data_IF_360229552439
#
_entry.id   IF_360229552439
#
_cell.length_a   1.000
_cell.length_b   1.000
_cell.length_c   1.000
_cell.angle_alpha   90.00
_cell.angle_beta   90.00
_cell.angle_gamma   90.00
#
_symmetry.space_group_name_H-M   'P 1'
#
loop_
_entity.id
_entity.type
_entity.pdbx_description
1 polymer ?
#
# COMPACT_ATOMS: atom_id res chain seq x y z
N UNK A 1 44.75 -15.85 -52.98
CA UNK A 1 44.23 -14.43 -51.64
C UNK A 1 43.15 -14.16 -51.13
N UNK A 2 42.60 -15.06 -50.64
CA UNK A 2 42.55 -15.12 -48.84
C UNK A 2 41.08 -14.10 -48.09
N UNK A 3 40.40 -14.70 -47.79
CA UNK A 3 39.21 -14.66 -47.10
C UNK A 3 37.67 -13.33 -47.47
N UNK A 4 36.87 -13.16 -47.30
CA UNK A 4 35.95 -14.39 -46.38
C UNK A 4 34.62 -14.63 -46.46
N UNK A 5 33.80 -15.62 -47.03
CA UNK A 5 33.00 -15.95 -46.92
C UNK A 5 32.03 -15.78 -45.86
N UNK A 6 30.53 -15.00 -46.22
CA UNK A 6 29.52 -15.72 -46.19
C UNK A 6 28.55 -15.81 -45.18
N UNK A 7 27.66 -15.30 -44.78
CA UNK A 7 26.36 -15.13 -45.42
C UNK A 7 25.11 -15.56 -43.42
N UNK A 8 23.89 -14.63 -43.23
CA UNK A 8 23.02 -14.95 -42.90
C UNK A 8 22.49 -15.78 -41.75
N UNK A 9 21.17 -15.07 -41.75
CA UNK A 9 19.86 -15.43 -41.25
C UNK A 9 19.70 -17.19 -39.58
N UNK A 10 18.93 -16.87 -38.90
CA UNK A 10 17.70 -17.46 -38.95
C UNK A 10 17.28 -17.22 -37.46
N UNK A 11 16.37 -16.71 -36.86
CA UNK A 11 15.58 -17.36 -35.85
C UNK A 11 15.81 -18.52 -34.30
N UNK A 12 14.86 -17.74 -33.12
CA UNK A 12 14.18 -17.98 -32.58
C UNK A 12 14.26 -19.14 -31.47
N UNK A 13 13.77 -19.41 -30.37
CA UNK A 13 13.62 -20.59 -28.97
C UNK A 13 14.76 -19.87 -27.78
N UNK A 14 14.43 -20.18 -26.55
CA UNK A 14 13.16 -20.80 -25.71
C UNK A 14 13.93 -21.04 -24.30
N UNK A 15 13.32 -20.94 -23.32
CA UNK A 15 13.19 -21.69 -22.32
C UNK A 15 14.22 -22.54 -22.06
N UNK A 16 14.90 -22.60 -21.11
CA UNK A 16 14.84 -23.89 -19.70
C UNK A 16 15.73 -23.71 -19.42
N UNK A 17 15.75 -23.63 -17.71
CA UNK A 17 16.28 -24.51 -16.52
C UNK A 17 17.63 -25.31 -16.51
N UNK A 18 18.52 -24.65 -15.14
CA UNK A 18 18.97 -25.61 -14.54
C UNK A 18 20.64 -25.20 -14.15
N UNK A 19 21.11 -25.41 -13.29
CA UNK A 19 21.38 -26.61 -12.16
C UNK A 19 21.84 -26.20 -10.63
N UNK A 20 21.32 -27.08 -9.74
CA UNK A 20 22.14 -27.71 -8.76
C UNK A 20 22.63 -27.06 -7.63
N UNK A 21 22.89 -27.43 -6.76
CA UNK A 21 22.33 -28.35 -5.54
C UNK A 21 23.71 -28.65 -4.72
N UNK A 22 23.63 -28.13 -3.31
CA UNK A 22 24.44 -29.05 -2.06
C UNK A 22 23.93 -29.53 -0.79
N UNK A 23 24.42 -30.02 -0.06
CA UNK A 23 24.02 -30.58 0.83
C UNK A 23 24.31 -29.65 2.45
N UNK A 24 23.44 -29.87 3.45
CA UNK A 24 24.67 -29.66 5.06
C UNK A 24 22.97 -29.38 6.19
N UNK A 25 23.07 -30.59 6.13
CA UNK A 25 22.49 -31.15 7.90
C UNK A 25 22.92 -30.04 9.40
N UNK A 26 21.47 -29.80 10.10
CA UNK A 26 21.79 -30.14 11.17
C UNK A 26 20.60 -29.40 11.69
N UNK A 27 19.50 -30.69 12.28
CA UNK A 27 18.54 -30.77 13.25
C UNK A 27 18.87 -30.25 14.44
N UNK A 28 18.91 -29.23 15.68
CA UNK A 28 19.23 -29.55 16.95
C UNK A 28 17.74 -28.42 17.42
N UNK A 29 16.86 -29.26 18.65
CA UNK A 29 15.79 -28.66 19.41
C UNK A 29 15.85 -27.71 20.24
N UNK A 30 14.60 -26.85 20.27
CA UNK A 30 13.67 -25.92 21.09
C UNK A 30 14.17 -26.26 22.38
N UNK A 31 14.15 -25.11 23.54
CA UNK A 31 13.18 -25.14 23.77
C UNK A 31 12.80 -23.49 24.12
N UNK A 32 11.53 -23.17 23.64
CA UNK A 32 10.64 -21.57 24.51
C UNK A 32 11.45 -21.83 26.10
N UNK A 33 11.32 -20.21 26.20
CA UNK A 33 10.66 -19.91 27.88
C UNK A 33 9.69 -18.85 27.21
N UNK A 34 8.24 -19.79 28.16
CA UNK A 34 7.14 -18.41 28.31
C UNK A 34 7.21 -17.64 29.44
N UNK A 35 7.13 -16.51 29.53
CA UNK A 35 6.16 -15.20 30.66
C UNK A 35 7.30 -14.70 30.85
N UNK A 36 7.00 -13.59 31.77
CA UNK A 36 5.57 -12.70 31.53
C UNK A 36 5.64 -11.28 31.17
N UNK A 37 4.37 -10.82 30.70
CA UNK A 37 4.12 -9.11 31.15
C UNK A 37 5.33 -7.92 30.62
N UNK A 38 5.17 -6.99 29.65
CA UNK A 38 5.53 -6.09 29.21
C UNK A 38 4.08 -5.01 28.36
N UNK A 39 3.29 -5.10 29.51
CA UNK A 39 1.65 -4.25 29.57
C UNK A 39 2.54 -2.56 29.00
N UNK A 40 3.59 -1.93 28.72
CA UNK A 40 3.81 -0.69 28.86
C UNK A 40 5.04 -0.10 27.87
N UNK A 41 5.56 -1.37 27.58
CA UNK A 41 6.79 -0.84 25.97
C UNK A 41 6.08 -0.74 24.32
N UNK A 42 5.02 -1.36 24.45
CA UNK A 42 4.75 -1.71 22.59
C UNK A 42 3.72 -0.59 21.97
N UNK A 43 3.43 0.10 22.74
CA UNK A 43 2.19 1.26 22.60
C UNK A 43 3.43 2.92 22.20
N UNK A 44 4.62 3.13 22.38
CA UNK A 44 5.31 4.06 22.32
C UNK A 44 6.40 3.62 20.98
N UNK A 45 5.88 2.48 20.75
CA UNK A 45 7.16 1.73 19.66
C UNK A 45 7.29 2.17 18.21
N UNK A 46 5.96 2.40 17.69
CA UNK A 46 5.60 2.95 16.49
C UNK A 46 5.59 4.43 16.31
N UNK A 47 5.26 5.48 17.14
CA UNK A 47 5.44 6.76 17.15
C UNK A 47 6.89 6.74 17.50
N UNK A 48 7.69 6.38 18.08
CA UNK A 48 9.46 6.67 18.23
C UNK A 48 9.80 6.23 16.88
N UNK A 49 9.88 5.30 15.98
CA UNK A 49 10.07 4.88 14.89
C UNK A 49 9.62 5.59 14.45
N UNK A 50 8.84 6.20 13.99
CA UNK A 50 8.17 7.27 13.37
C UNK A 50 9.05 8.07 13.45
N UNK A 51 9.35 9.04 14.70
CA UNK A 51 9.93 9.47 14.78
C UNK A 51 11.73 9.86 14.73
N UNK A 52 12.09 8.58 14.77
CA UNK A 52 13.81 8.46 14.36
C UNK A 52 13.70 8.27 12.86
N UNK A 53 12.98 7.85 11.84
CA UNK A 53 12.70 8.02 10.20
C UNK A 53 12.67 9.27 10.20
N UNK A 54 11.98 9.98 10.57
CA UNK A 54 11.69 11.81 10.39
C UNK A 54 12.93 12.28 10.74
N UNK A 55 13.35 12.00 11.39
CA UNK A 55 14.83 13.32 11.88
C UNK A 55 16.03 12.71 10.68
N UNK A 56 16.34 11.37 10.37
CA UNK A 56 17.07 11.15 9.52
C UNK A 56 16.59 11.35 8.62
N UNK A 57 15.23 11.50 7.89
CA UNK A 57 14.52 11.89 6.70
C UNK A 57 15.06 13.31 6.21
N UNK A 58 14.52 14.48 7.80
CA UNK A 58 15.16 15.41 7.59
C UNK A 58 16.22 16.33 7.07
N UNK A 59 17.63 15.36 8.20
CA UNK A 59 18.71 15.02 7.77
C UNK A 59 19.22 15.46 6.36
N UNK A 60 18.81 13.96 5.49
CA UNK A 60 18.81 13.29 4.33
C UNK A 60 18.03 14.72 3.69
N UNK A 61 16.89 15.65 3.55
CA UNK A 61 16.37 16.51 2.59
C UNK A 61 17.07 18.09 2.89
N UNK A 62 17.90 18.54 3.96
CA UNK A 62 18.76 19.19 4.02
C UNK A 62 20.01 19.29 3.48
N UNK A 63 20.45 17.74 3.54
CA UNK A 63 21.72 17.54 2.30
C UNK A 63 21.27 17.50 0.87
N UNK A 64 20.33 17.32 0.55
CA UNK A 64 19.78 16.97 -0.45
C UNK A 64 19.38 18.35 -1.14
N UNK A 65 19.31 19.79 -0.61
CA UNK A 65 18.82 21.28 -0.50
C UNK A 65 16.85 21.03 -1.17
N UNK A 66 16.41 19.27 -0.89
CA UNK A 66 15.10 19.55 -0.84
C UNK A 66 13.84 20.25 -0.36
N UNK A 67 12.81 20.88 -0.81
CA UNK A 67 12.17 22.00 -0.35
C UNK A 67 11.42 20.98 1.48
N UNK A 68 11.14 21.84 2.29
CA UNK A 68 10.05 21.43 3.23
C UNK A 68 8.82 20.69 2.79
N UNK A 69 7.91 19.53 2.73
CA UNK A 69 6.62 19.28 2.47
C UNK A 69 5.50 20.62 3.14
N UNK A 70 4.96 20.96 2.66
CA UNK A 70 3.52 22.01 3.60
C UNK A 70 2.58 21.06 4.45
N UNK A 71 2.30 21.30 5.56
CA UNK A 71 1.04 21.03 5.84
C UNK A 71 0.14 20.64 5.05
N UNK A 72 -0.71 18.88 4.86
CA UNK A 72 -1.86 19.17 4.12
C UNK A 72 -2.52 17.86 4.06
N UNK A 73 -4.05 18.37 4.47
CA UNK A 73 -5.07 17.63 4.54
C UNK A 73 -5.62 16.82 3.27
N UNK A 74 -5.12 15.10 3.40
CA UNK A 74 -6.10 14.38 1.91
C UNK A 74 -7.25 14.30 2.89
N UNK A 75 -7.80 14.43 3.71
CA UNK A 75 -9.20 14.70 3.82
C UNK A 75 -9.88 12.93 4.32
N UNK A 76 -8.56 12.10 4.89
CA UNK A 76 -8.82 10.70 5.33
C UNK A 76 -8.06 10.50 6.77
N UNK A 77 -8.65 10.35 7.22
CA UNK A 77 -8.11 9.75 8.62
C UNK A 77 -8.60 8.78 9.31
N UNK A 78 -7.51 7.56 9.75
CA UNK A 78 -7.40 6.01 10.57
C UNK A 78 -6.83 5.98 11.25
N UNK A 79 -7.14 5.18 12.69
CA UNK A 79 -6.46 4.83 13.59
C UNK A 79 -6.16 3.20 13.52
N UNK A 80 -6.75 2.59 12.20
CA UNK A 80 -6.93 1.65 11.95
C UNK A 80 -5.28 0.74 11.96
N UNK A 81 -4.62 -0.66 12.55
CA UNK A 81 -3.64 -0.99 12.38
C UNK A 81 -3.52 -1.61 10.98
N UNK A 82 -4.35 -2.00 9.85
CA UNK A 82 -4.78 -2.22 8.49
C UNK A 82 -4.10 -0.98 7.69
N UNK A 83 -4.05 0.26 7.63
CA UNK A 83 -4.42 0.99 7.12
C UNK A 83 -3.02 1.79 7.51
N UNK A 84 -2.45 1.50 8.54
CA UNK A 84 -1.10 1.94 8.91
C UNK A 84 0.26 1.06 8.12
N UNK A 85 -0.28 0.02 8.47
CA UNK A 85 0.63 -0.90 7.42
C UNK A 85 0.80 -0.71 6.13
N UNK A 86 -0.21 -0.43 5.48
CA UNK A 86 -0.38 0.24 3.88
C UNK A 86 0.45 1.46 3.80
N UNK A 87 -0.24 1.97 5.05
CA UNK A 87 0.85 3.46 4.71
C UNK A 87 2.28 3.16 4.82
N UNK A 88 2.95 2.20 5.91
CA UNK A 88 4.11 1.87 6.32
C UNK A 88 4.98 1.19 4.93
N UNK A 89 4.01 0.24 4.22
CA UNK A 89 4.51 -0.59 3.06
C UNK A 89 4.62 0.62 1.96
N UNK A 90 3.78 1.66 2.06
CA UNK A 90 4.18 2.62 0.80
C UNK A 90 5.47 3.48 0.85
N UNK A 91 5.68 3.79 2.90
CA UNK A 91 6.91 4.15 2.94
C UNK A 91 8.39 3.68 2.08
N UNK A 92 8.12 1.99 2.69
CA UNK A 92 8.85 1.78 2.38
C UNK A 92 9.27 1.21 0.68
N UNK A 93 8.19 1.37 0.34
CA UNK A 93 8.65 1.08 -2.02
C UNK A 93 8.87 2.55 -1.96
N UNK A 94 8.72 3.44 -1.52
CA UNK A 94 8.77 4.95 -2.00
C UNK A 94 10.64 5.10 -1.34
N UNK A 95 11.10 4.57 -0.37
CA UNK A 95 12.44 4.56 0.17
C UNK A 95 13.18 3.81 -0.65
N UNK A 96 12.60 2.44 -1.11
CA UNK A 96 13.72 1.47 -1.60
C UNK A 96 13.75 2.22 -3.18
N UNK A 97 13.19 2.72 -3.86
CA UNK A 97 12.50 4.06 -5.45
C UNK A 97 14.08 4.54 -4.52
N UNK A 98 13.86 5.76 -3.74
CA UNK A 98 14.89 6.64 -3.36
C UNK A 98 16.84 6.02 -3.64
N UNK A 99 16.49 4.59 -2.91
CA UNK A 99 17.62 3.64 -2.74
C UNK A 99 18.32 3.32 -4.29
N UNK A 100 17.23 3.32 -4.61
CA UNK A 100 17.48 2.69 -6.37
C UNK A 100 17.98 4.10 -7.05
N UNK A 101 17.60 5.04 -7.00
CA UNK A 101 17.65 6.50 -7.86
C UNK A 101 19.39 6.89 -7.18
N UNK A 102 19.55 6.61 -6.55
CA UNK A 102 20.85 6.82 -5.40
C UNK A 102 21.97 5.94 -5.81
N UNK A 103 21.86 4.74 -5.73
CA UNK A 103 22.94 3.74 -5.27
C UNK A 103 22.46 2.52 -6.48
N UNK A 104 21.53 2.40 -7.25
CA UNK A 104 21.23 1.50 -8.21
C UNK A 104 20.72 0.02 -7.65
N UNK A 105 21.00 0.37 -6.10
CA UNK A 105 20.43 -1.14 -5.32
C UNK A 105 19.17 -1.11 -5.15
N UNK A 106 18.18 -2.45 -4.72
CA UNK A 106 17.21 -2.96 -4.50
C UNK A 106 17.40 -3.18 -3.11
N UNK A 107 16.40 -3.39 -1.82
CA UNK A 107 16.31 -3.61 -0.74
C UNK A 107 14.97 -5.11 -1.37
N UNK A 108 15.42 -6.15 -0.24
CA UNK A 108 14.49 -7.21 -0.90
C UNK A 108 13.27 -6.74 -0.27
N UNK A 109 12.04 -6.76 -1.00
CA UNK A 109 10.67 -6.59 -0.05
C UNK A 109 10.05 -7.23 0.99
N UNK A 110 9.37 -6.67 1.97
CA UNK A 110 9.24 -6.79 2.98
C UNK A 110 8.31 -8.09 3.23
N UNK A 111 8.21 -9.35 3.61
CA UNK A 111 7.34 -11.27 3.56
C UNK A 111 5.94 -9.84 3.80
N UNK A 112 5.10 -10.54 3.48
CA UNK A 112 3.66 -10.62 3.42
C UNK A 112 3.22 -11.03 4.60
N UNK A 113 2.65 -10.25 5.54
CA UNK A 113 2.14 -11.10 6.90
C UNK A 113 1.08 -12.28 6.59
N UNK A 114 1.68 -13.64 7.08
CA UNK A 114 0.85 -14.53 7.21
C UNK A 114 -0.24 -14.66 8.49
N UNK A 115 -1.22 -13.58 8.17
CA UNK A 115 -2.34 -13.99 9.37
C UNK A 115 -2.89 -12.25 9.02
N UNK A 116 -3.65 -12.06 10.54
CA UNK A 116 -4.34 -11.51 10.76
C UNK A 116 -3.03 -9.54 11.14
N UNK A 117 -3.18 -8.56 10.74
CA UNK A 117 -1.88 -7.27 10.88
C UNK A 117 -1.71 -7.17 12.16
N UNK A 118 -0.86 -7.03 13.13
CA UNK A 118 -0.32 -6.53 13.77
C UNK A 118 0.63 -5.41 14.13
N UNK A 119 0.80 -5.33 15.14
CA UNK A 119 1.84 -3.87 15.31
C UNK A 119 3.23 -4.63 14.94
N UNK A 120 3.62 -5.58 15.03
CA UNK A 120 4.86 -6.33 14.47
C UNK A 120 5.21 -6.54 13.34
N UNK A 121 4.24 -6.28 12.29
CA UNK A 121 4.03 -6.02 11.20
C UNK A 121 4.06 -4.44 10.41
N UNK A 122 3.90 -3.57 11.75
CA UNK A 122 4.01 -2.44 10.97
C UNK A 122 5.08 -1.32 11.53
N UNK A 123 5.67 -2.38 12.54
CA UNK A 123 7.23 -2.01 12.96
C UNK A 123 8.29 -2.89 12.14
N UNK A 124 7.58 -3.93 11.53
CA UNK A 124 8.86 -4.60 10.90
C UNK A 124 9.18 -3.69 9.91
N UNK A 125 8.02 -2.85 8.88
CA UNK A 125 8.28 -2.15 7.56
C UNK A 125 8.47 -0.92 7.62
N UNK A 126 8.49 -0.27 8.97
CA UNK A 126 9.28 1.28 9.75
C UNK A 126 10.49 1.15 9.75
N UNK A 127 11.20 -0.40 10.32
CA UNK A 127 12.53 -0.30 10.66
C UNK A 127 12.97 -0.80 9.12
N UNK A 128 12.70 -1.19 8.61
CA UNK A 128 13.39 -2.35 7.27
C UNK A 128 13.37 -0.75 6.03
N UNK A 129 12.31 0.44 6.39
CA UNK A 129 12.18 1.61 5.40
C UNK A 129 13.20 2.50 5.79
N UNK A 130 13.36 2.32 7.57
CA UNK A 130 14.81 3.37 8.59
C UNK A 130 16.02 2.99 7.74
N UNK A 131 16.33 1.17 7.53
CA UNK A 131 17.19 0.55 7.41
C UNK A 131 17.84 1.08 6.08
N UNK A 132 16.84 1.31 5.38
CA UNK A 132 17.17 1.76 3.77
C UNK A 132 17.67 3.32 3.67
N UNK A 133 16.44 3.97 4.46
CA UNK A 133 17.30 5.61 4.43
C UNK A 133 18.71 5.28 5.06
N UNK A 134 18.84 5.00 6.25
CA UNK A 134 20.42 5.04 6.94
C UNK A 134 21.45 4.65 5.66
N UNK A 135 21.27 3.79 4.90
CA UNK A 135 21.73 2.76 3.81
C UNK A 135 22.19 4.11 2.67
N UNK A 136 20.86 4.75 2.40
CA UNK A 136 21.39 6.03 1.55
C UNK A 136 21.79 7.08 2.41
N UNK A 137 22.06 7.55 3.25
CA UNK A 137 22.21 8.72 3.82
C UNK A 137 24.34 8.33 3.61
N UNK A 138 24.35 6.98 4.07
CA UNK A 138 25.68 6.19 4.11
C UNK A 138 26.20 6.35 3.17
N UNK A 139 26.01 5.80 1.48
CA UNK A 139 26.18 6.56 0.23
C UNK A 139 26.42 7.70 -0.22
N UNK A 140 25.52 8.25 0.50
CA UNK A 140 26.00 9.95 0.16
C UNK A 140 26.56 10.26 1.20
N UNK A 141 27.52 9.81 2.08
CA UNK A 141 28.16 10.40 3.03
C UNK A 141 28.01 11.31 3.87
N UNK A 142 26.51 11.05 4.70
CA UNK A 142 26.16 12.14 5.30
C UNK A 142 26.76 12.00 7.19
N UNK A 143 27.51 12.68 7.72
CA UNK A 143 27.85 11.99 8.55
C UNK A 143 26.80 12.09 9.97
N UNK A 144 26.34 11.14 10.75
CA UNK A 144 25.66 10.83 11.89
C UNK A 144 25.74 12.83 12.86
N UNK A 145 24.60 12.93 12.96
CA UNK A 145 24.52 14.02 14.32
C UNK A 145 25.02 14.04 15.48
N UNK A 146 25.79 14.83 16.05
CA UNK A 146 25.56 14.84 16.66
C UNK A 146 25.03 14.90 18.00
N UNK A 147 24.66 14.17 19.36
CA UNK A 147 23.81 14.05 20.04
C UNK A 147 23.14 15.54 20.78
N UNK A 148 22.18 16.26 20.20
CA UNK A 148 21.95 18.02 20.87
C UNK A 148 20.48 17.99 20.75
N UNK A 149 20.70 18.36 21.92
CA UNK A 149 18.87 19.17 22.46
C UNK A 149 17.49 19.04 21.78
N UNK A 150 16.67 18.41 22.22
CA UNK A 150 15.53 18.07 22.24
C UNK A 150 14.81 19.71 22.08
N UNK A 151 14.65 20.12 20.81
CA UNK A 151 13.77 21.36 20.77
C UNK A 151 12.62 21.08 21.55
N UNK A 152 11.52 21.94 22.21
CA UNK A 152 9.84 21.85 22.13
C UNK A 152 9.06 21.05 21.91
N UNK A 153 9.06 19.77 21.73
CA UNK A 153 8.13 19.26 21.15
C UNK A 153 6.54 19.80 20.48
N UNK A 154 6.39 20.13 19.39
CA UNK A 154 5.16 20.62 19.14
C UNK A 154 3.97 19.48 19.07
N UNK A 155 2.72 19.53 19.39
CA UNK A 155 2.02 18.79 19.70
C UNK A 155 1.98 17.21 18.00
N UNK A 156 2.05 16.43 18.35
CA UNK A 156 2.07 15.07 18.27
C UNK A 156 1.28 14.62 16.93
N UNK A 157 1.40 15.13 15.56
CA UNK A 157 0.38 14.19 14.76
C UNK A 157 0.20 12.99 14.81
N UNK A 158 -1.27 12.71 14.91
CA UNK A 158 -1.27 11.13 15.22
C UNK A 158 -0.48 10.34 13.97
N UNK A 159 -0.25 9.06 14.41
CA UNK A 159 0.30 8.41 13.60
C UNK A 159 0.37 7.79 12.44
N UNK A 160 -0.90 8.10 11.70
CA UNK A 160 -1.50 8.47 10.25
C UNK A 160 -1.04 9.58 9.50
N UNK A 161 -1.56 10.48 10.26
CA UNK A 161 -0.85 11.68 9.75
C UNK A 161 0.45 11.95 9.46
N UNK A 162 1.19 11.66 10.41
CA UNK A 162 2.80 11.46 10.39
C UNK A 162 3.09 10.63 9.19
N UNK A 163 2.83 9.42 8.94
CA UNK A 163 3.42 8.75 7.61
C UNK A 163 2.86 9.26 6.58
N UNK A 164 1.50 9.83 6.52
CA UNK A 164 1.39 10.75 4.85
C UNK A 164 2.17 11.78 4.92
N UNK A 165 2.69 12.58 5.86
CA UNK A 165 3.52 13.34 5.87
C UNK A 165 5.09 12.62 5.35
N UNK A 166 5.47 11.94 5.99
CA UNK A 166 6.94 10.94 5.75
C UNK A 166 6.88 10.70 4.27
N UNK A 167 5.53 10.42 4.25
CA UNK A 167 5.32 9.70 2.46
C UNK A 167 5.41 10.76 1.75
N UNK A 168 4.55 11.33 1.44
CA UNK A 168 5.07 12.90 0.59
C UNK A 168 6.43 13.67 0.76
N UNK A 169 7.11 14.05 1.72
CA UNK A 169 8.00 14.17 1.82
C UNK A 169 9.54 13.08 1.00
N UNK A 170 9.25 12.13 1.06
CA UNK A 170 10.61 11.17 0.44
C UNK A 170 10.18 11.33 -1.01
N UNK A 171 8.37 11.25 -1.54
CA UNK A 171 8.07 12.05 -3.01
C UNK A 171 9.03 12.81 -3.31
N UNK A 172 9.17 14.06 -2.50
CA UNK A 172 9.79 14.95 -3.06
C UNK A 172 11.48 14.82 -2.97
N UNK A 173 12.45 13.98 -2.68
CA UNK A 173 13.44 13.97 -2.60
C UNK A 173 13.42 12.44 -3.98
N UNK A 174 12.53 11.85 -4.24
CA UNK A 174 12.87 11.05 -5.59
C UNK A 174 13.17 12.32 -6.84
N UNK A 175 13.70 11.44 -7.67
CA UNK A 175 14.30 12.50 -8.76
C UNK A 175 13.33 12.01 -10.29
N UNK A 176 12.64 10.55 -9.83
CA UNK A 176 11.03 10.69 -10.80
C UNK A 176 10.51 10.41 -9.61
N UNK A 177 10.02 11.69 -8.96
CA UNK A 177 8.26 11.74 -8.28
C UNK A 177 7.36 10.68 -8.94
N UNK A 178 6.56 10.31 -8.11
CA UNK A 178 5.18 8.88 -8.51
C UNK A 178 4.41 10.09 -9.55
N UNK A 179 4.03 8.95 -10.46
CA UNK A 179 3.50 9.87 -11.82
C UNK A 179 1.81 9.09 -11.74
N UNK A 180 1.21 9.59 -12.95
CA UNK A 180 -0.01 8.93 -13.16
C UNK A 180 -0.11 7.56 -13.67
N UNK A 181 1.19 6.73 -13.95
CA UNK A 181 1.52 5.77 -13.98
C UNK A 181 1.08 4.67 -13.26
N UNK A 182 1.90 4.80 -11.66
CA UNK A 182 1.93 4.77 -10.64
C UNK A 182 0.87 4.58 -10.22
N UNK A 183 -0.15 5.91 -10.22
CA UNK A 183 -1.99 5.25 -9.72
C UNK A 183 -2.51 4.78 -10.58
N UNK A 184 -1.85 4.69 -11.94
CA UNK A 184 -2.79 3.71 -12.98
C UNK A 184 -2.53 2.08 -12.18
N UNK A 185 -1.52 1.87 -12.04
CA UNK A 185 -0.75 0.64 -11.21
C UNK A 185 -1.73 -0.05 -10.23
N UNK A 186 -1.60 1.19 -9.26
CA UNK A 186 -2.31 0.93 -8.11
C UNK A 186 -4.63 0.30 -8.20
N UNK A 187 -4.79 1.75 -9.33
CA UNK A 187 -6.09 1.44 -9.52
C UNK A 187 -6.04 0.27 -10.59
N UNK A 188 -5.43 -0.68 -11.35
CA UNK A 188 -5.66 -1.61 -11.59
C UNK A 188 -5.47 -2.68 -10.26
N UNK A 189 -4.37 -2.81 -9.26
CA UNK A 189 -4.57 -3.41 -8.35
C UNK A 189 -5.83 -3.91 -7.78
N UNK A 190 -6.51 -2.47 -7.35
CA UNK A 190 -8.25 -2.33 -7.17
C UNK A 190 -8.50 -2.92 -7.64
N UNK A 191 -8.99 -2.87 -9.02
CA UNK A 191 -10.17 -3.17 -10.04
C UNK A 191 -9.96 -4.99 -9.97
N UNK A 192 -8.78 -5.72 -9.84
CA UNK A 192 -8.69 -6.81 -9.62
C UNK A 192 -8.97 -7.78 -8.55
N UNK A 193 -8.96 -6.78 -7.15
CA UNK A 193 -9.95 -7.16 -5.81
C UNK A 193 -11.12 -6.92 -6.11
N UNK A 194 -11.45 -6.04 -6.58
CA UNK A 194 -13.21 -5.97 -6.45
C UNK A 194 -13.73 -6.87 -7.59
N UNK A 195 -12.78 -7.38 -8.72
CA UNK A 195 -13.37 -8.14 -9.88
C UNK A 195 -13.49 -10.10 -9.47
N UNK A 196 -12.67 -9.62 -8.15
CA UNK A 196 -12.75 -11.54 -7.74
C UNK A 196 -14.06 -11.20 -6.03
N UNK A 197 -13.96 -9.80 -5.50
CA UNK A 197 -15.23 -9.95 -4.90
C UNK A 197 -16.30 -10.33 -5.65
N UNK A 198 -16.10 -9.53 -7.09
CA UNK A 198 -17.81 -10.10 -7.99
C UNK A 198 -17.65 -11.33 -7.98
N UNK A 199 -17.30 -12.14 -8.06
CA UNK A 199 -16.77 -13.25 -8.80
C UNK A 199 -17.43 -14.07 -7.85
N UNK A 200 -18.19 -13.60 -6.52
CA UNK A 200 -18.71 -14.62 -5.75
C UNK A 200 -20.48 -14.51 -6.27
N UNK A 201 -20.76 -13.55 -7.38
CA UNK A 201 -21.77 -13.68 -7.60
C UNK A 201 -22.09 -13.65 -9.05
N UNK A 202 -23.02 -14.91 -9.65
CA UNK A 202 -23.16 -15.28 -10.65
C UNK A 202 -23.60 -14.31 -11.70
N UNK A 203 -24.02 -13.70 -11.55
CA UNK A 203 -24.61 -12.25 -12.40
C UNK A 203 -24.28 -11.38 -12.23
N UNK A 204 -22.96 -11.03 -11.51
CA UNK A 204 -21.67 -10.03 -11.89
C UNK A 204 -20.78 -10.00 -12.95
N UNK A 205 -20.97 -9.04 -13.35
CA UNK A 205 -19.73 -8.72 -14.83
C UNK A 205 -18.79 -7.68 -13.92
N UNK A 206 -18.03 -9.00 -14.01
CA UNK A 206 -16.99 -8.88 -13.22
C UNK A 206 -15.66 -7.57 -13.83
N UNK A 207 -15.77 -7.57 -14.76
CA UNK A 207 -14.89 -6.35 -15.49
C UNK A 207 -15.74 -5.48 -16.15
N UNK A 208 -16.76 -4.42 -15.92
CA UNK A 208 -17.56 -3.95 -17.05
C UNK A 208 -16.39 -3.27 -18.18
N UNK A 209 -17.71 -2.61 -18.94
CA UNK A 209 -16.95 -1.56 -20.00
C UNK A 209 -16.34 -0.78 -19.92
N UNK A 210 -15.41 -0.16 -20.18
CA UNK A 210 -14.61 0.95 -19.97
C UNK A 210 -14.94 2.32 -19.93
N UNK A 211 -15.67 2.91 -19.16
CA UNK A 211 -15.69 4.27 -19.27
C UNK A 211 -15.43 4.79 -20.37
N UNK A 212 -16.09 5.91 -21.51
CA UNK A 212 -15.43 7.01 -22.17
C UNK A 212 -14.42 7.35 -21.57
N UNK A 213 -13.09 7.90 -22.76
CA UNK A 213 -12.35 8.86 -22.14
C UNK A 213 -12.31 10.42 -22.17
N UNK A 214 -11.97 10.95 -21.30
CA UNK A 214 -12.34 12.40 -20.52
C UNK A 214 -11.08 13.05 -21.11
N UNK A 215 -10.48 13.89 -21.41
CA UNK A 215 -8.75 14.24 -21.92
C UNK A 215 -9.25 15.46 -20.52
N UNK A 216 -7.85 16.04 -20.83
CA UNK A 216 -7.85 17.47 -20.06
C UNK A 216 -8.25 16.99 -18.29
N UNK A 217 -8.35 15.81 -17.62
CA UNK A 217 -7.99 15.68 -15.94
C UNK A 217 -7.15 16.15 -15.38
N UNK A 218 -6.86 16.35 -14.33
CA UNK A 218 -6.03 16.49 -13.31
C UNK A 218 -6.21 15.44 -12.03
N UNK A 219 -5.20 15.74 -11.64
CA UNK A 219 -4.80 14.62 -9.99
C UNK A 219 -6.14 14.97 -8.77
N UNK A 220 -6.48 16.30 -9.33
CA UNK A 220 -7.10 16.45 -8.69
C UNK A 220 -8.64 15.47 -8.95
N UNK A 221 -9.31 15.71 -10.30
CA UNK A 221 -10.25 14.87 -10.64
C UNK A 221 -10.16 13.49 -10.55
N UNK A 222 -9.19 12.91 -10.46
CA UNK A 222 -8.71 11.58 -10.17
C UNK A 222 -9.04 10.98 -8.58
N UNK A 223 -8.60 12.44 -8.23
CA UNK A 223 -8.56 12.10 -6.46
C UNK A 223 -10.27 12.14 -6.27
N UNK A 224 -11.09 12.87 -6.41
CA UNK A 224 -12.24 12.96 -6.48
C UNK A 224 -13.47 11.73 -6.37
N UNK A 225 -12.38 11.36 -7.51
CA UNK A 225 -13.15 10.00 -8.43
C UNK A 225 -12.51 8.76 -7.03
N UNK A 226 -11.50 8.62 -6.72
CA UNK A 226 -11.16 7.84 -5.96
C UNK A 226 -11.53 7.78 -4.59
N UNK A 227 -11.52 8.79 -3.55
CA UNK A 227 -12.95 9.40 -2.62
C UNK A 227 -14.47 8.76 -2.91
N UNK A 228 -14.54 8.68 -4.20
CA UNK A 228 -16.03 8.33 -4.07
C UNK A 228 -15.90 6.94 -4.44
N UNK A 229 -15.01 5.87 -5.03
CA UNK A 229 -14.40 4.41 -4.37
C UNK A 229 -14.98 4.51 -3.02
N UNK A 230 -13.87 4.99 -2.53
CA UNK A 230 -13.22 5.36 -0.77
C UNK A 230 -14.90 4.81 -0.21
N UNK A 231 -15.31 6.18 -0.32
CA UNK A 231 -17.12 6.09 -0.06
C UNK A 231 -17.76 4.87 0.14
N UNK A 232 -17.77 4.38 -1.01
CA UNK A 232 -18.20 3.34 -1.48
C UNK A 232 -18.06 2.10 -0.73
N UNK A 233 -16.56 1.58 -0.43
CA UNK A 233 -15.71 0.46 -0.05
C UNK A 233 -16.60 0.63 1.46
N UNK A 234 -16.20 2.14 2.08
CA UNK A 234 -16.39 2.07 3.77
C UNK A 234 -18.29 1.94 3.93
N UNK A 235 -18.94 2.69 3.19
CA UNK A 235 -20.61 1.89 3.31
C UNK A 235 -20.83 0.21 2.64
N UNK A 236 -19.97 -0.28 2.04
CA UNK A 236 -20.57 -2.12 2.45
C UNK A 236 -19.40 -2.29 3.08
N UNK A 237 -18.37 -1.58 4.01
CA UNK A 237 -17.75 -2.45 4.92
C UNK A 237 -18.52 -2.58 6.35
N UNK A 238 -19.13 -0.87 6.70
CA UNK A 238 -20.78 -0.35 7.19
C UNK A 238 -21.84 -1.65 7.09
N UNK A 239 -22.05 -1.57 5.79
CA UNK A 239 -23.55 -3.10 6.00
C UNK A 239 -22.80 -4.37 6.07
N UNK A 240 -21.69 -4.85 6.16
CA UNK A 240 -21.02 -6.03 6.62
C UNK A 240 -20.72 -5.71 7.83
N UNK A 241 -20.60 -4.86 9.06
CA UNK A 241 -20.08 -4.81 10.21
C UNK A 241 -18.80 -4.66 10.17
N UNK A 242 -18.22 -3.99 9.82
CA UNK A 242 -16.25 -4.10 9.61
C UNK A 242 -16.05 -2.11 10.38
N UNK A 243 -15.42 -2.00 10.65
CA UNK A 243 -14.99 -1.35 11.27
C UNK A 243 -13.99 -0.44 9.84
N UNK A 244 -13.87 1.00 10.05
CA UNK A 244 -14.26 1.44 8.66
C UNK A 244 -13.21 2.79 8.81
N UNK A 245 -12.23 3.49 7.98
CA UNK A 245 -11.85 5.05 8.02
C UNK A 245 -12.62 6.06 8.40
N UNK A 246 -12.29 7.40 8.48
CA UNK A 246 -12.49 8.37 8.14
C UNK A 246 -12.77 9.28 7.28
N UNK A 247 -13.63 9.62 6.48
CA UNK A 247 -13.57 10.71 5.11
C UNK A 247 -13.98 12.07 5.43
N UNK A 248 -13.35 12.80 6.00
CA UNK A 248 -13.87 14.63 5.61
C UNK A 248 -12.66 14.91 4.72
N UNK A 249 -13.32 15.49 3.52
CA UNK A 249 -12.47 16.09 2.42
C UNK A 249 -12.81 17.34 2.30
N UNK A 250 -13.64 18.38 3.50
CA UNK A 250 -13.99 19.51 3.73
C UNK A 250 -12.86 20.80 3.54
N UNK A 251 -11.68 20.10 4.19
CA UNK A 251 -10.85 20.98 4.23
C UNK A 251 -9.49 20.40 2.98
N UNK A 252 -9.77 19.53 2.46
CA UNK A 252 -8.36 19.15 1.19
C UNK A 252 -8.41 20.33 0.29
N UNK A 253 -7.26 20.91 -0.04
CA UNK A 253 -6.85 22.11 -0.82
C UNK A 253 -6.70 21.42 -2.11
N UNK A 254 -7.57 20.82 -2.98
CA UNK A 254 -7.51 20.32 -4.31
C UNK A 254 -6.72 20.87 -5.47
N UNK A 255 -6.07 22.39 -5.18
CA UNK A 255 -5.27 22.97 -6.20
C UNK A 255 -3.73 22.37 -6.05
N UNK A 256 -3.35 21.48 -5.18
CA UNK A 256 -1.79 21.44 -4.28
C UNK A 256 -2.05 19.85 -4.98
N UNK A 257 -3.20 19.31 -5.39
CA UNK A 257 -2.85 17.74 -5.43
C UNK A 257 -1.98 17.44 -6.38
N UNK A 258 -0.92 16.47 -5.93
CA UNK A 258 -0.05 15.47 -6.93
C UNK A 258 -0.36 14.23 -7.20
N UNK A 259 0.19 13.29 -8.22
CA UNK A 259 0.02 12.24 -8.39
C UNK A 259 0.40 11.19 -7.64
N UNK A 260 1.62 11.67 -6.39
CA UNK A 260 1.75 11.14 -5.18
C UNK A 260 0.74 11.29 -4.03
N UNK A 261 0.17 12.33 -4.09
CA UNK A 261 -1.21 12.34 -3.03
C UNK A 261 -2.16 11.42 -3.82
N UNK A 262 -2.38 11.53 -5.20
CA UNK A 262 -3.54 10.40 -5.84
C UNK A 262 -3.05 8.86 -5.01
N UNK A 263 -1.77 9.02 -5.51
CA UNK A 263 -1.03 6.95 -5.35
C UNK A 263 -1.33 6.52 -3.80
N UNK A 264 -1.29 7.95 -2.71
CA UNK A 264 -1.64 7.54 -1.47
C UNK A 264 -3.05 6.97 -1.45
N UNK A 265 -3.91 7.76 -2.30
CA UNK A 265 -5.49 7.31 -2.22
C UNK A 265 -5.70 5.95 -2.75
N UNK A 266 -5.43 5.91 -3.61
CA UNK A 266 -5.55 4.46 -4.49
C UNK A 266 -4.91 3.66 -3.60
N UNK A 267 -3.60 3.54 -2.89
CA UNK A 267 -3.06 2.48 -1.99
C UNK A 267 -4.01 2.06 -0.75
N UNK A 268 -4.82 3.29 -0.40
CA UNK A 268 -5.87 2.83 0.90
C UNK A 268 -7.07 2.58 0.20
N UNK A 269 -7.45 2.54 -0.91
CA UNK A 269 -8.32 1.99 -1.65
C UNK A 269 -8.01 0.74 -1.92
N UNK A 270 -7.37 0.11 -2.05
CA UNK A 270 -6.18 -1.15 -2.23
C UNK A 270 -6.24 -1.78 -0.96
N UNK A 271 -5.73 -1.02 0.59
CA UNK A 271 -6.13 -1.42 1.46
C UNK A 271 -7.33 -2.13 2.35
N UNK A 272 -8.50 -1.03 1.68
CA UNK A 272 -9.78 -1.42 2.33
C UNK A 272 -10.36 -2.57 1.61
N UNK A 273 -9.73 -2.90 -0.02
CA UNK A 273 -10.46 -3.63 -0.92
C UNK A 273 -9.82 -5.40 -0.18
N UNK A 274 -8.77 -5.19 0.12
CA UNK A 274 -7.69 -6.23 0.66
C UNK A 274 -8.36 -6.82 1.84
N UNK A 275 -8.75 -5.62 2.68
CA UNK A 275 -9.61 -6.21 3.86
C UNK A 275 -11.17 -6.72 3.74
N UNK A 276 -11.72 -6.55 2.86
CA UNK A 276 -12.90 -7.21 2.60
C UNK A 276 -12.74 -8.53 1.95
N UNK A 277 -11.44 -8.76 1.01
CA UNK A 277 -11.65 -9.50 0.13
C UNK A 277 -11.24 -10.93 1.23
N UNK A 278 -10.08 -10.47 2.19
CA UNK A 278 -9.23 -11.49 3.32
C UNK A 278 -10.68 -11.96 4.37
N UNK A 279 -11.74 -10.99 5.39
CA UNK A 279 -12.59 -10.77 5.50
C UNK A 279 -14.02 -11.99 4.96
N UNK A 280 -14.18 -11.74 3.73
CA UNK A 280 -15.27 -12.39 3.08
C UNK A 280 -14.59 -13.70 2.56
N UNK A 281 -13.41 -14.72 3.06
CA UNK A 281 -12.86 -15.71 2.96
C UNK A 281 -11.92 -16.46 1.79
N UNK A 282 -11.98 -15.23 1.07
CA UNK A 282 -11.24 -15.16 -0.46
C UNK A 282 -9.56 -14.77 0.00
N UNK A 283 -8.65 -15.96 -0.12
CA UNK A 283 -7.56 -15.77 0.02
C UNK A 283 -6.46 -16.30 -1.00
N UNK A 284 -6.82 -16.01 -1.92
CA UNK A 284 -6.07 -16.45 -3.20
C UNK A 284 -5.25 -15.32 -3.44
N UNK A 285 -4.19 -15.32 -3.99
CA UNK A 285 -2.94 -14.26 -4.20
C UNK A 285 -3.65 -13.03 -5.49
N UNK A 286 -3.87 -11.88 -5.19
CA UNK A 286 -4.31 -11.32 -6.68
C UNK A 286 -2.82 -11.27 -7.30
N UNK A 287 -3.24 -10.78 -9.09
CA UNK A 287 -1.97 -10.92 -9.72
C UNK A 287 -1.41 -9.42 -9.56
N UNK A 288 -0.40 -9.58 -8.98
CA UNK A 288 0.35 -7.77 -9.87
C UNK A 288 0.14 -7.31 -10.99
N UNK A 289 0.07 -5.80 -10.71
CA UNK A 289 0.03 -5.35 -11.63
C UNK A 289 1.10 -4.59 -12.53
N UNK A 290 1.19 -4.82 -13.64
CA UNK A 290 2.38 -4.48 -14.47
C UNK A 290 3.07 -3.11 -14.86
N UNK A 291 3.81 -2.56 -14.91
CA UNK A 291 4.11 -1.26 -14.95
C UNK A 291 3.64 -0.95 -16.34
N UNK A 292 2.79 0.00 -16.73
CA UNK A 292 1.66 0.67 -17.86
C UNK A 292 2.11 1.20 -18.64
N UNK A 293 3.72 1.48 -18.63
CA UNK A 293 4.24 2.78 -19.89
C UNK A 293 4.01 3.85 -19.48
N UNK A 294 3.75 4.83 -20.20
CA UNK A 294 3.74 6.36 -19.59
C UNK A 294 2.20 6.63 -19.90
N UNK A 295 1.51 6.94 -18.69
CA UNK A 295 0.09 7.51 -18.51
C UNK A 295 -0.34 8.81 -18.23
N UNK A 296 -1.54 9.09 -18.30
CA UNK A 296 -1.72 10.54 -18.02
C UNK A 296 -3.10 10.99 -16.83
N UNK A 297 -3.36 11.69 -16.12
CA UNK A 297 -4.55 11.54 -15.09
C UNK A 297 -5.78 11.04 -15.60
N UNK A 298 -6.21 11.52 -17.17
CA UNK A 298 -7.09 11.08 -17.60
C UNK A 298 -6.99 9.57 -17.90
N UNK A 299 -6.42 9.10 -18.08
CA UNK A 299 -6.21 7.16 -17.91
C UNK A 299 -6.55 7.06 -16.28
N UNK A 300 -5.95 7.49 -15.97
CA UNK A 300 -5.92 7.02 -14.33
C UNK A 300 -7.68 6.99 -13.98
N UNK A 301 -8.18 8.53 -14.41
CA UNK A 301 -9.43 8.82 -13.75
C UNK A 301 -10.45 7.64 -14.72
N UNK A 302 -10.47 7.80 -15.88
CA UNK A 302 -11.23 6.58 -16.73
C UNK A 302 -10.81 4.89 -16.21
N UNK A 303 -10.05 4.79 -15.29
CA UNK A 303 -9.74 2.90 -14.69
C UNK A 303 -10.45 3.47 -13.62
N UNK A 304 -10.25 4.55 -12.84
CA UNK A 304 -10.78 4.74 -11.69
C UNK A 304 -12.56 4.31 -11.80
N UNK A 305 -13.07 5.30 -12.93
CA UNK A 305 -14.59 4.84 -13.08
C UNK A 305 -14.88 2.95 -13.85
N UNK A 306 -13.75 2.65 -14.18
CA UNK A 306 -14.08 0.76 -13.91
C UNK A 306 -14.18 0.81 -12.62
N UNK A 307 -13.66 0.86 -11.65
CA UNK A 307 -13.23 0.11 -10.04
C UNK A 307 -14.58 1.11 -9.86
N UNK A 308 -15.34 2.28 -9.52
CA UNK A 308 -16.54 2.65 -9.33
C UNK A 308 -17.29 1.90 -10.22
N UNK A 309 -17.68 1.69 -10.97
CA UNK A 309 -18.80 0.69 -11.34
C UNK A 309 -18.74 -1.03 -10.78
N UNK A 310 -17.60 -1.62 -10.89
CA UNK A 310 -17.75 -2.76 -9.84
C UNK A 310 -18.08 -2.02 -8.52
N UNK A 311 -17.55 -1.48 -7.50
CA UNK A 311 -18.07 -1.03 -6.32
C UNK A 311 -19.84 -0.66 -6.27
N UNK A 312 -20.20 -0.06 -7.27
CA UNK A 312 -21.59 -0.13 -7.30
C UNK A 312 -22.67 -1.01 -7.60
N UNK A 313 -21.65 -2.30 -8.44
CA UNK A 313 -22.60 -3.79 -8.46
C UNK A 313 -22.27 -4.05 -7.04
N UNK A 314 -21.27 -4.22 -6.40
CA UNK A 314 -21.10 -5.30 -5.34
C UNK A 314 -21.90 -4.81 -4.03
N UNK A 315 -21.76 -3.54 -3.96
CA UNK A 315 -22.82 -2.48 -2.90
C UNK A 315 -24.22 -3.01 -3.55
N UNK A 316 -24.56 -3.23 -4.51
CA UNK A 316 -26.21 -3.54 -4.59
C UNK A 316 -26.18 -5.32 -4.38
N UNK A 317 -25.41 -6.13 -4.80
CA UNK A 317 -25.06 -7.34 -3.98
C UNK A 317 -25.01 -7.87 -3.17
N UNK A 318 -24.46 -7.04 -1.97
CA UNK A 318 -24.31 -6.76 -0.31
C UNK A 318 -25.46 -6.58 0.20
N UNK A 319 -26.15 -5.75 -0.57
CA UNK A 319 -27.47 -4.96 0.19
C UNK A 319 -28.71 -5.93 -0.31
N UNK A 320 -28.37 -6.46 -1.37
CA UNK A 320 -29.13 -7.68 -1.61
C UNK A 320 -29.69 -9.22 -1.26
N UNK A 321 -28.56 -9.47 -0.68
CA UNK A 321 -27.99 -10.81 -0.02
C UNK A 321 -29.38 -10.56 1.71
N UNK A 322 -29.25 -11.68 1.68
CA UNK A 322 -29.98 -11.78 3.01
C UNK A 322 -29.48 -11.77 4.07
N UNK A 323 -29.38 -10.78 5.03
CA UNK A 323 -28.74 -10.42 6.17
C UNK A 323 -28.85 -11.83 7.30
N UNK A 324 -27.60 -12.76 6.86
CA UNK A 324 -27.83 -13.88 7.83
C UNK A 324 -27.64 -13.38 9.24
N UNK A 325 -28.35 -12.81 10.16
CA UNK A 325 -28.28 -12.72 11.45
C UNK A 325 -29.82 -13.26 12.12
N UNK A 326 -29.72 -13.78 12.81
CA UNK A 326 -30.84 -14.94 13.10
C UNK A 326 -30.21 -16.01 14.05
N UNK A 327 -29.74 -15.94 15.36
CA UNK A 327 -29.47 -17.33 15.80
C UNK A 327 -30.02 -18.56 15.99
N UNK A 328 -29.57 -19.47 15.81
CA UNK A 328 -29.84 -21.00 15.71
C UNK A 328 -29.81 -21.26 17.64
N UNK A 329 -31.17 -20.72 17.87
CA UNK A 329 -31.13 -20.77 19.08
C UNK A 329 -31.12 -22.36 19.38
N UNK A 330 -30.64 -23.11 19.79
CA UNK A 330 -30.24 -24.36 20.05
C UNK A 330 -31.37 -24.67 21.31
N UNK A 331 -32.69 -24.78 21.25
CA UNK A 331 -33.57 -25.30 21.54
C UNK A 331 -33.66 -26.84 22.54
N UNK A 332 -32.71 -26.90 23.33
CA UNK A 332 -32.80 -27.86 24.29
C UNK A 332 -33.81 -29.22 23.74
N UNK A 333 -33.76 -30.67 23.89
CA UNK A 333 -34.43 -31.32 24.61
C UNK A 333 -35.41 -31.88 23.90
N UNK A 334 -35.45 -33.34 23.69
CA UNK A 334 -36.49 -34.37 24.22
C UNK A 334 -35.70 -35.73 23.94
N UNK A 335 -35.76 -36.82 24.95
CA UNK A 335 -35.18 -37.92 24.72
C UNK A 335 -35.37 -39.15 24.25
N UNK A 336 -34.25 -39.93 24.11
CA UNK A 336 -34.84 -41.61 24.19
C UNK A 336 -36.24 -42.39 23.70
N UNK A 337 -36.12 -43.24 22.47
CA UNK A 337 -36.50 -44.24 22.96
C UNK A 337 -35.54 -45.34 21.74
#
# INVERSE_FOLDING_TARGET
MAWGSLRICVLSMLFLLLATGSNGYAEDARPNPLSPGTTGSDTDAIPAQIAAYSQDLERLRRFMGAPKIGKFNIGIHSDLTRDLYFQTLTLWQKTDRLLFEISRVRATPPPTPAGELGTPDILANLQDAHGILQQIMRALEIPPEPETRTDPIPARPDNFTALLDLNRQVDLLLERHFAPSDVYMEITLAIDYAARLLARYPEAIRIPEEPPFEPNKQPSDVYQRLIACLRSIVHIAQILGFTVLDIDTRQTDMTQLTPGDVYMVASLVVSQLNHLYKKLGDNKPVAPAFYPGRKFPAHSYQWAGILQAQLQQLERFIAAAPTASGEAKHDSITPER
#
